data_IF_993994314458
#
_entry.id   IF_993994314458
#
_cell.length_a   1.000
_cell.length_b   1.000
_cell.length_c   1.000
_cell.angle_alpha   90.00
_cell.angle_beta   90.00
_cell.angle_gamma   90.00
#
_symmetry.space_group_name_H-M   'P 1'
#
loop_
_entity.id
_entity.type
_entity.pdbx_description
1 polymer ?
#
# COMPACT_ATOMS: atom_id res chain seq x y z
N UNK A 1 15.87 29.31 17.21
CA UNK A 1 15.57 27.89 16.33
C UNK A 1 15.00 28.49 15.49
N UNK A 2 15.00 28.18 13.79
CA UNK A 2 14.37 28.52 12.95
C UNK A 2 13.53 27.37 12.40
N UNK A 3 11.98 28.12 12.63
CA UNK A 3 10.69 27.45 12.62
C UNK A 3 9.95 26.87 11.23
N UNK A 4 9.64 25.83 11.50
CA UNK A 4 9.21 24.97 9.95
C UNK A 4 7.88 25.85 9.38
N UNK A 5 7.75 25.57 8.16
CA UNK A 5 6.87 26.76 6.69
C UNK A 5 5.75 26.62 7.81
N UNK A 6 4.96 27.86 8.20
CA UNK A 6 3.65 27.91 8.43
C UNK A 6 2.52 28.02 7.83
N UNK A 7 1.22 28.19 8.22
CA UNK A 7 0.55 28.46 7.50
C UNK A 7 -0.43 27.26 6.47
N UNK A 8 0.57 25.70 6.62
CA UNK A 8 -0.43 24.49 6.17
C UNK A 8 -1.39 24.23 6.96
N UNK A 9 -2.17 24.59 8.27
CA UNK A 9 -2.96 24.39 8.58
C UNK A 9 -4.28 24.36 8.46
N UNK A 10 -5.64 23.66 8.32
CA UNK A 10 -6.55 24.11 8.14
C UNK A 10 -7.52 24.63 9.60
N UNK A 11 -7.34 25.71 9.60
CA UNK A 11 -8.10 26.25 11.49
C UNK A 11 -7.69 25.99 12.21
N UNK A 12 -6.43 25.15 12.50
CA UNK A 12 -5.87 24.03 13.16
C UNK A 12 -4.09 24.15 12.81
N UNK A 13 -2.84 24.04 14.27
CA UNK A 13 -2.26 23.04 13.34
C UNK A 13 -1.74 21.94 12.92
N UNK A 14 -1.26 22.07 11.77
CA UNK A 14 -1.16 20.40 11.13
C UNK A 14 -0.15 19.05 11.80
N UNK A 15 -0.65 18.34 12.03
CA UNK A 15 -0.16 17.19 12.99
C UNK A 15 -0.31 15.91 11.50
N UNK A 16 1.07 15.66 12.30
CA UNK A 16 1.38 13.78 11.34
C UNK A 16 1.95 13.08 12.67
N UNK A 17 1.38 11.78 12.22
CA UNK A 17 2.50 10.55 13.13
C UNK A 17 2.34 9.54 12.07
N UNK A 18 3.70 9.05 11.99
CA UNK A 18 4.27 8.17 10.93
C UNK A 18 5.11 6.91 11.64
N UNK A 19 4.64 5.61 11.55
CA UNK A 19 5.22 4.55 12.10
C UNK A 19 5.88 4.12 11.03
N UNK A 20 7.00 3.88 11.10
CA UNK A 20 8.14 2.62 9.96
C UNK A 20 8.27 0.88 10.41
N UNK A 21 7.73 0.22 9.41
CA UNK A 21 7.87 -0.86 9.50
C UNK A 21 9.12 -1.83 8.30
N UNK A 22 9.85 -2.37 8.99
CA UNK A 22 11.14 -2.36 7.55
C UNK A 22 10.94 -4.42 8.01
N UNK A 23 10.80 -4.88 6.41
CA UNK A 23 10.94 -5.93 6.26
C UNK A 23 11.41 -6.16 4.97
N UNK A 24 12.77 -7.78 4.86
CA UNK A 24 13.39 -7.73 3.36
C UNK A 24 14.09 -6.77 3.00
N UNK A 25 14.84 -5.81 3.04
CA UNK A 25 15.02 -4.77 3.36
C UNK A 25 14.11 -3.40 2.49
N UNK A 26 12.70 -3.69 2.64
CA UNK A 26 11.95 -2.65 2.43
C UNK A 26 11.61 -1.91 3.58
N UNK A 27 11.05 -0.70 3.15
CA UNK A 27 10.86 0.54 4.49
C UNK A 27 9.14 0.71 3.70
N UNK A 28 7.77 0.13 4.88
CA UNK A 28 6.67 0.96 4.73
C UNK A 28 6.66 1.76 5.74
N UNK A 29 6.10 3.47 5.50
CA UNK A 29 5.89 4.03 6.26
C UNK A 29 4.08 4.41 6.44
N UNK A 30 3.67 4.12 7.44
CA UNK A 30 2.44 4.11 7.91
C UNK A 30 1.88 5.54 8.06
N UNK A 31 1.16 6.61 7.59
CA UNK A 31 0.91 7.75 8.04
C UNK A 31 -0.34 7.63 8.80
N UNK A 32 -0.81 8.91 9.51
CA UNK A 32 -1.67 9.40 10.33
C UNK A 32 -1.79 10.91 10.21
N UNK A 33 -2.36 11.35 9.19
CA UNK A 33 -1.93 13.30 8.89
C UNK A 33 -3.40 13.90 9.49
N UNK A 34 -3.54 15.13 10.00
CA UNK A 34 -4.62 15.80 10.56
C UNK A 34 -4.14 17.04 9.62
N UNK A 35 -5.01 18.33 9.45
CA UNK A 35 -5.01 19.42 9.46
C UNK A 35 -4.16 19.94 8.70
N UNK A 36 -3.98 19.32 7.65
CA UNK A 36 -3.14 20.09 6.23
C UNK A 36 -4.16 20.50 5.66
N UNK A 37 -4.13 22.09 5.41
CA UNK A 37 -5.08 22.90 4.18
C UNK A 37 -4.71 22.29 2.77
N UNK A 38 -5.68 22.20 1.59
CA UNK A 38 -5.34 22.06 0.57
C UNK A 38 -5.27 23.62 0.20
N UNK A 39 -4.84 22.68 -1.28
CA UNK A 39 -4.31 24.16 -1.88
C UNK A 39 -3.45 23.85 -3.35
N UNK A 40 -2.63 24.75 -4.20
CA UNK A 40 -1.98 24.36 -5.29
C UNK A 40 -0.29 23.82 -5.15
N UNK A 41 -0.10 23.25 -4.57
CA UNK A 41 0.77 22.27 -3.87
C UNK A 41 1.09 20.65 -3.51
N UNK A 42 1.53 19.91 -3.67
CA UNK A 42 1.26 18.71 -3.72
C UNK A 42 2.32 18.04 -2.41
N UNK A 43 1.39 17.36 -1.53
CA UNK A 43 2.52 16.56 -0.10
C UNK A 43 3.50 15.54 -0.54
N UNK A 44 4.14 15.35 -0.06
CA UNK A 44 5.37 14.61 -0.05
C UNK A 44 5.71 13.97 1.28
N UNK A 45 5.85 12.56 0.93
CA UNK A 45 6.23 12.12 2.24
C UNK A 45 8.28 11.83 2.00
N UNK A 46 9.20 12.42 2.66
CA UNK A 46 10.79 12.07 2.61
C UNK A 46 10.57 11.42 3.58
N UNK A 47 11.31 10.28 3.82
CA UNK A 47 13.15 9.94 4.80
C UNK A 47 13.95 10.42 4.46
N UNK A 48 14.56 10.37 5.94
CA UNK A 48 15.94 10.71 5.63
C UNK A 48 17.20 9.86 5.89
N UNK A 49 18.24 9.53 5.84
CA UNK A 49 18.83 8.48 5.98
C UNK A 49 20.39 8.89 6.64
N UNK A 50 20.76 8.48 7.25
CA UNK A 50 22.00 8.37 7.46
C UNK A 50 23.30 7.28 6.65
N UNK A 51 24.12 8.18 6.03
CA UNK A 51 25.22 7.53 4.97
C UNK A 51 26.32 8.16 4.94
N UNK A 52 27.41 7.27 5.76
CA UNK A 52 28.72 7.59 5.80
C UNK A 52 28.40 8.55 7.21
N UNK A 53 29.36 9.91 6.58
CA UNK A 53 28.99 11.22 7.98
C UNK A 53 28.15 11.90 7.24
N UNK A 54 26.95 12.06 6.15
CA UNK A 54 26.39 12.93 5.63
C UNK A 54 25.23 12.18 5.74
N UNK A 55 23.73 12.78 5.25
CA UNK A 55 22.55 12.50 5.12
C UNK A 55 22.14 12.19 4.17
N UNK A 56 20.95 11.70 3.53
CA UNK A 56 20.50 11.42 2.23
C UNK A 56 18.82 11.36 2.53
N UNK A 57 18.20 11.99 1.44
CA UNK A 57 16.86 12.16 1.49
C UNK A 57 15.96 11.43 0.27
N UNK A 58 15.32 10.76 0.44
CA UNK A 58 14.42 9.83 0.00
C UNK A 58 12.90 10.00 -0.19
N UNK A 59 11.95 10.37 -1.59
CA UNK A 59 10.90 10.42 -0.96
C UNK A 59 10.06 9.32 -1.19
N UNK A 60 9.50 9.03 -0.54
CA UNK A 60 8.74 7.87 0.45
C UNK A 60 7.40 8.00 -0.64
N UNK A 61 6.80 9.00 -0.74
CA UNK A 61 5.66 9.30 -2.20
C UNK A 61 4.27 10.19 -1.72
N UNK A 62 3.43 10.52 -2.39
CA UNK A 62 2.37 10.94 -1.86
C UNK A 62 1.33 11.22 -0.26
N UNK A 63 1.68 12.41 -0.21
CA UNK A 63 0.19 12.36 0.97
C UNK A 63 -0.72 12.98 0.33
N UNK A 64 -1.50 12.43 0.64
CA UNK A 64 -3.22 13.38 0.05
C UNK A 64 -3.58 13.89 1.44
N UNK A 65 -4.02 14.99 0.84
CA UNK A 65 -5.00 15.85 2.12
C UNK A 65 -6.24 16.21 1.48
N UNK A 66 -6.82 14.95 1.19
CA UNK A 66 -8.69 14.85 1.37
C UNK A 66 -8.57 14.25 2.19
N UNK A 67 -9.52 15.50 2.84
CA UNK A 67 -10.32 15.17 4.32
C UNK A 67 -9.12 16.17 5.46
N UNK A 68 -10.17 16.16 6.24
CA UNK A 68 -9.61 16.70 7.90
C UNK A 68 -8.63 16.03 8.58
N UNK A 69 -8.74 14.32 8.02
CA UNK A 69 -7.71 13.47 8.67
C UNK A 69 -7.48 12.70 7.30
N UNK A 70 -6.01 12.05 7.28
CA UNK A 70 -5.65 11.21 5.80
C UNK A 70 -4.94 9.99 6.64
N UNK A 71 -5.23 8.75 6.66
CA UNK A 71 -4.60 7.48 6.84
C UNK A 71 -3.91 6.62 5.73
N UNK A 72 -2.54 6.76 5.63
CA UNK A 72 -2.27 5.56 4.49
C UNK A 72 -0.77 5.23 4.75
N UNK A 73 -0.51 4.46 3.66
CA UNK A 73 0.58 3.67 3.38
C UNK A 73 2.03 3.86 2.53
N UNK A 74 2.91 4.03 2.41
CA UNK A 74 3.69 4.10 1.47
C UNK A 74 5.13 3.99 1.87
N UNK A 75 5.85 2.61 0.37
CA UNK A 75 6.61 1.90 0.31
C UNK A 75 7.41 2.96 -0.17
N UNK A 76 8.86 2.27 0.29
CA UNK A 76 10.19 2.45 -0.22
C UNK A 76 10.53 1.02 -0.75
N UNK A 77 10.81 0.41 -2.03
CA UNK A 77 11.57 -0.75 -2.17
C UNK A 77 12.81 -0.90 -1.90
N UNK A 78 13.42 -2.29 -1.60
CA UNK A 78 14.57 -2.74 -1.72
C UNK A 78 15.74 -2.13 -2.26
N UNK A 79 15.26 -2.08 -3.77
CA UNK A 79 15.93 -1.54 -5.08
C UNK A 79 16.53 0.00 -4.82
N UNK A 80 15.35 0.98 -4.39
CA UNK A 80 15.62 1.96 -4.56
C UNK A 80 16.73 2.65 -3.12
N UNK A 81 16.50 1.45 -1.59
CA UNK A 81 17.38 1.52 -0.75
C UNK A 81 19.00 1.50 -1.14
N UNK A 82 18.64 0.52 -1.97
CA UNK A 82 20.35 0.22 -2.67
C UNK A 82 20.73 0.85 -3.61
N UNK A 83 19.98 1.34 -4.33
CA UNK A 83 20.85 2.65 -5.24
C UNK A 83 20.98 3.90 -4.47
N UNK A 84 20.46 3.98 -3.31
CA UNK A 84 20.90 5.14 -2.28
C UNK A 84 21.83 4.35 -1.11
N UNK A 85 22.35 3.57 -1.40
CA UNK A 85 23.59 2.80 -0.19
C UNK A 85 23.15 3.23 0.85
N UNK A 86 22.00 2.84 1.01
CA UNK A 86 21.08 2.69 2.61
C UNK A 86 20.50 1.46 2.85
N UNK A 87 19.88 1.43 4.60
CA UNK A 87 18.78 0.35 4.85
C UNK A 87 18.03 0.96 5.72
N UNK A 88 16.91 -0.05 6.27
CA UNK A 88 15.68 0.93 7.34
C UNK A 88 15.90 1.34 8.23
N UNK A 89 17.19 0.50 8.62
CA UNK A 89 18.09 0.76 10.52
C UNK A 89 18.52 2.11 10.18
N UNK A 90 18.80 3.06 9.53
CA UNK A 90 19.65 4.26 9.14
C UNK A 90 18.77 5.12 9.23
N UNK A 91 17.41 5.39 8.82
CA UNK A 91 16.28 6.71 9.42
C UNK A 91 16.92 7.05 10.47
N UNK A 92 16.61 8.36 10.27
CA UNK A 92 16.76 9.35 11.14
C UNK A 92 15.40 10.21 11.59
N UNK A 93 15.47 10.50 10.21
CA UNK A 93 13.99 12.05 9.90
C UNK A 93 12.79 11.52 9.28
N UNK A 94 11.97 11.74 9.23
CA UNK A 94 10.93 12.21 8.07
C UNK A 94 10.21 13.45 8.18
N UNK A 95 9.97 14.00 7.04
CA UNK A 95 9.89 15.25 7.10
C UNK A 95 8.21 14.84 6.15
N UNK A 96 6.96 15.61 6.09
CA UNK A 96 6.31 16.07 5.02
C UNK A 96 6.75 17.44 4.06
N UNK A 97 6.41 17.73 2.75
CA UNK A 97 6.70 18.59 2.46
C UNK A 97 5.66 19.22 1.33
N UNK A 98 5.42 20.33 1.39
CA UNK A 98 4.33 20.94 0.27
C UNK A 98 5.07 21.81 -1.03
N UNK A 99 4.72 20.96 -1.93
CA UNK A 99 5.61 21.42 -2.94
C UNK A 99 4.83 21.86 -4.39
N UNK A 100 5.21 23.02 -4.64
CA UNK A 100 4.77 23.56 -5.84
C UNK A 100 5.65 23.37 -6.98
N UNK A 101 5.85 23.59 -8.24
CA UNK A 101 6.63 23.66 -9.50
C UNK A 101 8.15 24.39 -9.43
N UNK A 102 8.00 25.31 -8.31
CA UNK A 102 9.15 26.66 -8.04
C UNK A 102 9.61 26.80 -6.68
N UNK A 103 8.31 25.85 -5.78
CA UNK A 103 8.87 25.99 -4.12
C UNK A 103 8.42 25.12 -3.47
N UNK A 104 8.95 25.00 -2.34
CA UNK A 104 9.04 23.28 -1.66
C UNK A 104 8.77 24.20 -0.01
N UNK A 105 7.87 24.05 0.41
CA UNK A 105 7.82 24.27 2.27
C UNK A 105 8.05 22.90 2.56
N UNK A 106 8.46 22.85 4.10
CA UNK A 106 8.63 21.99 4.87
C UNK A 106 7.43 21.97 6.51
N UNK A 107 6.49 21.39 6.36
CA UNK A 107 5.10 21.73 7.38
C UNK A 107 5.55 21.55 8.72
N UNK A 108 5.66 19.86 8.90
CA UNK A 108 6.08 18.81 9.29
C UNK A 108 7.24 17.95 9.10
N UNK A 109 7.89 17.90 10.38
CA UNK A 109 9.21 17.30 10.76
C UNK A 109 9.04 15.89 11.86
N UNK A 110 9.68 15.44 11.63
CA UNK A 110 10.16 14.34 13.08
C UNK A 110 11.08 13.59 13.18
N UNK A 111 11.86 13.20 13.92
CA UNK A 111 13.20 12.98 14.37
C UNK A 111 12.80 11.39 15.20
N UNK A 112 13.39 10.27 14.90
CA UNK A 112 13.38 8.92 15.16
C UNK A 112 13.67 9.06 16.77
N UNK A 113 15.14 9.26 16.86
CA UNK A 113 15.94 9.93 17.84
C UNK A 113 15.93 10.95 18.93
N UNK A 114 15.54 11.42 20.15
CA UNK A 114 15.04 12.01 21.11
C UNK A 114 16.58 13.46 20.73
N UNK A 115 17.62 13.07 20.48
CA UNK A 115 19.03 13.64 20.47
C UNK A 115 18.87 14.85 19.13
N UNK A 116 18.13 14.13 18.10
CA UNK A 116 17.77 14.78 16.93
C UNK A 116 16.83 15.91 16.95
N UNK A 117 17.36 17.14 16.25
CA UNK A 117 16.39 18.00 16.23
C UNK A 117 16.11 18.85 14.91
N UNK A 118 15.72 19.35 14.71
CA UNK A 118 15.30 20.23 13.07
C UNK A 118 16.16 21.36 13.43
N UNK A 119 17.36 21.62 11.93
CA UNK A 119 18.35 22.62 11.71
C UNK A 119 18.05 22.71 10.01
N UNK A 120 18.66 24.13 10.02
CA UNK A 120 18.36 24.33 8.03
C UNK A 120 19.09 23.66 7.22
N UNK A 121 20.27 23.24 7.60
CA UNK A 121 20.82 22.03 6.72
C UNK A 121 19.86 20.60 6.41
N UNK A 122 18.93 20.51 7.24
CA UNK A 122 17.97 19.08 7.08
C UNK A 122 17.03 20.01 5.99
N UNK A 123 16.90 21.12 5.70
CA UNK A 123 16.35 21.59 4.36
C UNK A 123 16.73 21.89 2.81
N UNK A 124 18.14 21.92 3.71
CA UNK A 124 19.15 22.23 1.76
C UNK A 124 19.03 20.60 1.78
N UNK A 125 19.37 19.66 2.56
CA UNK A 125 19.25 18.12 2.23
C UNK A 125 17.61 17.18 1.80
N UNK A 126 16.85 18.00 1.49
CA UNK A 126 15.73 17.98 1.63
C UNK A 126 14.86 18.17 -0.17
N UNK A 127 15.91 19.67 -0.26
CA UNK A 127 16.03 20.64 -1.37
C UNK A 127 16.94 19.82 -2.59
N UNK A 128 18.06 19.60 -1.88
CA UNK A 128 19.16 18.61 -3.09
C UNK A 128 18.50 17.27 -3.37
N UNK A 129 17.55 17.02 -4.13
CA UNK A 129 17.49 16.11 -5.63
C UNK A 129 18.33 15.36 -5.19
N UNK A 130 18.46 14.02 -4.76
CA UNK A 130 19.43 12.88 -4.89
C UNK A 130 20.55 13.04 -6.62
N UNK A 131 21.59 12.84 -6.21
CA UNK A 131 21.95 12.91 -7.44
C UNK A 131 21.96 11.76 -8.60
N UNK A 132 21.08 12.04 -9.49
CA UNK A 132 20.81 10.98 -10.79
C UNK A 132 22.29 10.79 -10.75
N UNK A 133 22.88 9.61 -10.73
CA UNK A 133 24.15 9.09 -11.29
C UNK A 133 23.56 7.66 -11.55
N UNK A 134 23.72 7.17 -12.62
CA UNK A 134 23.90 6.27 -13.88
C UNK A 134 22.46 5.30 -13.86
N UNK A 135 21.82 6.43 -14.87
CA UNK A 135 21.08 5.40 -15.70
C UNK A 135 21.26 5.85 -17.02
N UNK A 136 21.47 6.88 -17.28
CA UNK A 136 22.33 7.53 -18.81
C UNK A 136 23.44 7.63 -19.10
N UNK A 137 23.78 5.62 -18.94
CA UNK A 137 25.56 4.76 -19.74
C UNK A 137 25.30 3.67 -20.32
N UNK A 138 23.89 3.64 -20.67
CA UNK A 138 23.75 2.30 -21.41
C UNK A 138 22.96 2.57 -22.78
N UNK A 139 22.50 3.80 -22.91
CA UNK A 139 22.00 4.23 -24.36
C UNK A 139 22.89 4.93 -25.14
N UNK A 140 23.83 4.98 -25.13
CA UNK A 140 25.22 5.87 -25.93
C UNK A 140 26.38 4.96 -26.52
N UNK A 141 26.73 3.43 -25.63
CA UNK A 141 27.91 3.37 -26.16
C UNK A 141 27.13 2.31 -27.25
N UNK A 142 25.44 1.98 -27.90
CA UNK A 142 25.35 0.88 -28.99
C UNK A 142 25.20 1.66 -30.41
N UNK A 143 25.19 3.01 -30.51
CA UNK A 143 25.09 3.91 -31.97
C UNK A 143 26.20 4.26 -32.66
N UNK A 144 28.17 3.76 -32.18
CA UNK A 144 28.74 3.74 -33.09
C UNK A 144 29.91 2.72 -32.93
N UNK A 145 29.53 1.85 -33.59
CA UNK A 145 30.05 0.56 -33.95
C UNK A 145 29.63 -0.29 -35.14
N UNK A 146 28.94 0.32 -35.80
CA UNK A 146 28.16 -0.16 -37.00
C UNK A 146 28.64 0.67 -38.56
N UNK A 147 29.98 0.80 -38.80
CA UNK A 147 30.23 0.90 -40.34
C UNK A 147 31.66 1.33 -40.23
N UNK A 148 32.72 0.13 -40.66
CA UNK A 148 33.50 0.28 -41.61
C UNK A 148 34.26 -1.18 -41.72
N UNK A 149 33.94 -2.01 -42.78
CA UNK A 149 35.22 -3.18 -43.31
C UNK A 149 34.93 -4.52 -42.99
N UNK A 150 34.68 -5.28 -43.45
CA UNK A 150 35.32 -5.86 -44.79
C UNK A 150 34.53 -7.21 -45.30
N UNK A 151 34.05 -6.80 -46.23
CA UNK A 151 34.02 -8.34 -47.42
C UNK A 151 35.48 -8.18 -47.72
N UNK A 152 35.37 -9.95 -48.28
CA UNK A 152 36.22 -10.29 -49.03
C UNK A 152 37.17 -11.46 -47.97
N UNK A 153 36.93 -12.76 -47.93
CA UNK A 153 37.53 -13.77 -47.72
C UNK A 153 38.16 -14.30 -49.16
N UNK A 154 39.50 -14.81 -48.95
CA UNK A 154 39.94 -16.03 -49.25
C UNK A 154 41.75 -16.53 -48.59
N UNK A 155 42.70 -17.33 -48.16
CA UNK A 155 42.42 -18.60 -48.50
C UNK A 155 43.29 -19.47 -47.94
N UNK A 156 42.38 -20.41 -46.90
CA UNK A 156 43.43 -21.96 -46.76
C UNK A 156 44.55 -22.26 -46.10
N UNK A 157 44.21 -23.77 -46.04
CA UNK A 157 45.39 -24.87 -45.30
C UNK A 157 45.58 -24.23 -43.35
N UNK A 158 45.67 -25.35 -42.95
CA UNK A 158 45.37 -27.18 -42.78
C UNK A 158 45.65 -27.61 -42.01
N UNK A 159 45.33 -28.88 -41.10
CA UNK A 159 45.91 -29.56 -40.08
C UNK A 159 44.82 -29.54 -38.47
N UNK A 160 44.63 -30.57 -37.93
CA UNK A 160 43.93 -30.10 -36.52
C UNK A 160 45.43 -31.28 -35.79
N UNK A 161 44.75 -32.15 -34.94
CA UNK A 161 43.46 -32.07 -34.02
C UNK A 161 43.92 -32.06 -31.95
N UNK A 162 42.51 -32.40 -31.80
CA UNK A 162 42.36 -32.93 -30.28
C UNK A 162 42.07 -32.02 -29.51
N UNK A 163 41.02 -31.87 -28.35
CA UNK A 163 40.05 -32.99 -28.17
C UNK A 163 38.76 -32.70 -27.18
N UNK A 164 37.98 -33.61 -27.40
CA UNK A 164 37.18 -33.47 -25.86
C UNK A 164 36.30 -32.57 -26.19
N UNK A 165 34.66 -32.60 -25.83
CA UNK A 165 33.81 -34.17 -25.24
C UNK A 165 32.62 -33.63 -26.22
N UNK A 166 32.05 -34.90 -26.01
CA UNK A 166 30.38 -34.78 -26.86
C UNK A 166 29.29 -35.08 -26.04
N UNK A 167 28.11 -34.72 -26.29
CA UNK A 167 27.12 -33.92 -26.21
C UNK A 167 25.89 -34.15 -25.12
N UNK A 168 24.83 -33.32 -25.26
CA UNK A 168 23.68 -33.34 -24.87
C UNK A 168 23.06 -34.10 -24.18
N UNK A 169 21.68 -33.43 -23.43
CA UNK A 169 20.65 -33.13 -23.46
C UNK A 169 19.58 -32.45 -23.54
N UNK A 170 18.46 -32.07 -23.92
CA UNK A 170 17.55 -31.61 -24.21
C UNK A 170 16.57 -31.28 -23.11
N UNK A 171 15.07 -30.29 -22.44
CA UNK A 171 14.81 -29.84 -21.31
C UNK A 171 14.03 -30.52 -21.43
N UNK A 172 13.98 -31.26 -19.28
CA UNK A 172 13.10 -31.69 -18.49
C UNK A 172 12.40 -30.61 -17.90
N UNK A 173 11.14 -30.39 -17.85
CA UNK A 173 9.66 -30.29 -17.51
C UNK A 173 10.31 -30.13 -16.11
N UNK A 174 10.52 -29.28 -15.32
CA UNK A 174 10.55 -29.07 -13.99
C UNK A 174 9.85 -27.98 -13.59
N UNK A 175 8.50 -28.68 -12.54
CA UNK A 175 7.42 -27.70 -12.26
C UNK A 175 7.28 -26.75 -11.51
N UNK A 176 6.69 -25.84 -11.54
CA UNK A 176 6.76 -24.28 -10.80
C UNK A 176 6.54 -24.70 -9.21
N UNK A 177 7.68 -24.56 -8.63
CA UNK A 177 7.53 -24.15 -7.19
C UNK A 177 7.52 -22.93 -6.78
N UNK A 178 5.76 -22.25 -7.06
CA UNK A 178 5.92 -21.24 -6.57
C UNK A 178 5.64 -21.10 -4.94
N UNK A 179 6.64 -21.07 -4.15
CA UNK A 179 6.67 -20.63 -2.93
C UNK A 179 6.53 -19.12 -2.97
N UNK A 180 5.63 -17.90 -2.43
CA UNK A 180 4.59 -18.42 -1.56
C UNK A 180 5.40 -17.54 -0.34
N UNK A 181 4.93 -16.12 -0.64
CA UNK A 181 5.37 -15.11 0.23
C UNK A 181 4.85 -15.14 1.83
N UNK A 182 5.87 -15.05 2.93
CA UNK A 182 5.31 -15.01 4.14
C UNK A 182 4.36 -13.71 4.03
N UNK A 183 3.53 -14.19 4.09
CA UNK A 183 1.92 -13.38 4.43
C UNK A 183 2.35 -13.31 6.33
N UNK A 184 2.00 -12.24 6.60
CA UNK A 184 1.77 -11.74 8.24
C UNK A 184 0.17 -12.96 8.51
N UNK A 185 0.45 -14.32 8.73
CA UNK A 185 -0.56 -14.58 8.96
C UNK A 185 -1.86 -13.99 9.80
N UNK A 186 -3.16 -13.96 8.68
CA UNK A 186 -4.03 -13.16 9.80
C UNK A 186 -4.50 -14.00 10.80
N UNK A 187 -4.42 -13.75 12.12
CA UNK A 187 -5.02 -14.09 13.27
C UNK A 187 -6.55 -14.15 13.37
N UNK A 188 -7.27 -14.77 12.35
CA UNK A 188 -8.75 -15.16 12.35
C UNK A 188 -9.60 -15.41 13.95
N UNK A 189 -8.94 -16.15 14.88
CA UNK A 189 -9.27 -16.38 16.01
C UNK A 189 -9.68 -14.70 16.54
N UNK A 190 -8.30 -14.04 16.71
CA UNK A 190 -8.59 -12.69 16.98
C UNK A 190 -9.50 -11.88 16.12
N UNK A 191 -9.70 -11.88 15.40
CA UNK A 191 -10.49 -10.67 14.19
C UNK A 191 -11.74 -11.12 14.96
N UNK A 192 -11.96 -12.61 15.23
CA UNK A 192 -13.73 -12.93 15.47
C UNK A 192 -13.97 -12.37 16.83
N UNK A 193 -13.37 -12.99 17.52
CA UNK A 193 -13.08 -12.09 18.37
C UNK A 193 -13.28 -10.40 19.21
N UNK A 194 -12.32 -9.90 18.30
CA UNK A 194 -12.59 -7.98 18.15
C UNK A 194 -13.77 -7.37 17.94
N UNK A 195 -14.13 -8.47 16.73
CA UNK A 195 -15.67 -8.30 15.96
C UNK A 195 -16.97 -8.42 16.56
N UNK A 196 -16.76 -9.61 17.77
CA UNK A 196 -17.91 -10.15 18.21
C UNK A 196 -17.88 -9.28 19.94
N UNK A 197 -16.50 -8.41 20.29
CA UNK A 197 -16.71 -7.21 21.28
C UNK A 197 -16.90 -6.57 20.73
N UNK A 198 -17.03 -5.50 19.86
CA UNK A 198 -17.39 -4.53 19.50
C UNK A 198 -18.48 -4.55 18.51
N UNK A 199 -19.41 -5.19 17.80
CA UNK A 199 -20.76 -5.05 17.16
C UNK A 199 -21.50 -6.17 17.40
N UNK A 200 -22.58 -5.69 17.10
CA UNK A 200 -24.03 -6.33 17.43
C UNK A 200 -23.64 -7.73 16.27
N UNK A 201 -24.32 -9.14 16.96
CA UNK A 201 -24.36 -10.16 15.92
C UNK A 201 -25.77 -10.07 15.29
N UNK A 202 -26.01 -10.22 13.87
CA UNK A 202 -27.03 -9.90 13.20
C UNK A 202 -27.44 -11.23 12.78
N UNK A 203 -28.68 -11.55 11.64
CA UNK A 203 -29.34 -12.60 10.83
C UNK A 203 -29.78 -11.64 9.89
N UNK A 204 -28.88 -11.45 9.04
CA UNK A 204 -29.79 -10.07 7.89
C UNK A 204 -30.27 -11.11 6.81
N UNK A 205 -29.74 -12.51 6.67
CA UNK A 205 -30.84 -13.64 5.74
C UNK A 205 -31.80 -14.40 6.41
N UNK A 206 -32.76 -14.59 5.69
CA UNK A 206 -33.57 -15.82 6.39
C UNK A 206 -33.61 -16.47 6.09
N UNK A 207 -32.65 -17.42 4.96
CA UNK A 207 -31.79 -18.71 4.73
C UNK A 207 -30.35 -18.33 5.33
N UNK A 208 -30.34 -18.55 6.26
CA UNK A 208 -28.68 -18.38 6.77
C UNK A 208 -27.91 -19.59 6.29
N UNK A 209 -26.56 -19.37 6.06
CA UNK A 209 -26.04 -20.80 6.20
C UNK A 209 -25.01 -20.39 7.06
N UNK A 210 -24.87 -21.90 8.18
CA UNK A 210 -24.23 -21.90 9.20
C UNK A 210 -22.92 -21.65 9.08
N UNK A 211 -21.96 -21.43 7.92
CA UNK A 211 -21.17 -20.88 7.65
C UNK A 211 -20.62 -19.48 7.91
N UNK A 212 -21.96 -19.01 7.50
CA UNK A 212 -21.48 -17.31 7.78
C UNK A 212 -21.69 -16.87 9.37
N UNK A 213 -21.03 -16.02 10.03
CA UNK A 213 -21.70 -15.19 11.27
C UNK A 213 -21.16 -14.01 10.37
N UNK A 214 -22.59 -12.82 10.97
CA UNK A 214 -22.72 -11.37 10.03
C UNK A 214 -22.79 -10.83 11.97
N UNK A 215 -22.38 -9.62 11.62
CA UNK A 215 -22.63 -8.76 12.66
C UNK A 215 -22.75 -6.99 11.85
N UNK A 216 -23.52 -6.02 12.46
CA UNK A 216 -24.13 -4.84 11.83
C UNK A 216 -23.02 -4.19 12.90
N UNK A 217 -22.16 -3.11 11.43
CA UNK A 217 -21.36 -2.35 11.90
C UNK A 217 -21.91 -1.06 11.11
N UNK A 218 -21.66 -0.01 12.39
CA UNK A 218 -21.98 1.45 12.51
C UNK A 218 -21.11 2.11 12.68
N UNK A 219 -19.79 1.95 12.86
CA UNK A 219 -18.81 2.90 12.64
C UNK A 219 -17.44 1.68 11.67
N UNK A 220 -17.41 1.96 10.52
CA UNK A 220 -16.45 1.71 9.57
C UNK A 220 -14.78 2.18 9.96
N UNK A 221 -14.75 3.65 10.97
CA UNK A 221 -13.09 3.10 11.12
C UNK A 221 -12.81 2.23 12.24
N UNK A 222 -13.89 2.09 13.26
CA UNK A 222 -13.72 0.90 14.21
C UNK A 222 -13.39 -0.47 13.81
N UNK A 223 -13.97 -0.73 12.59
CA UNK A 223 -14.34 -2.21 11.69
C UNK A 223 -12.64 -1.85 11.11
N UNK A 224 -12.35 -1.27 10.32
CA UNK A 224 -11.01 -0.83 9.78
C UNK A 224 -9.47 -1.45 10.73
N UNK A 225 -9.60 -0.29 12.11
CA UNK A 225 -8.64 -0.67 12.78
C UNK A 225 -9.04 -2.04 13.44
N UNK A 226 -9.72 -3.03 13.45
CA UNK A 226 -10.10 -3.86 14.07
C UNK A 226 -9.40 -4.96 13.01
N UNK A 227 -9.72 -4.82 11.73
CA UNK A 227 -9.01 -5.84 10.69
C UNK A 227 -7.62 -5.31 10.24
N UNK A 228 -6.93 -4.31 10.80
CA UNK A 228 -5.65 -4.05 10.49
C UNK A 228 -5.01 -4.64 11.99
N UNK A 229 -5.36 -4.34 13.17
CA UNK A 229 -4.98 -4.96 14.28
C UNK A 229 -5.02 -6.84 14.36
N UNK A 230 -5.66 -6.88 13.15
CA UNK A 230 -5.68 -9.03 13.13
C UNK A 230 -4.44 -8.95 11.88
N UNK A 231 -4.25 -8.16 11.27
CA UNK A 231 -3.11 -8.29 10.24
C UNK A 231 -3.90 -8.39 8.57
N UNK A 232 -4.99 -7.74 8.63
CA UNK A 232 -6.06 -7.13 6.81
C UNK A 232 -5.90 -6.20 7.10
N UNK A 233 -5.22 -5.68 5.69
CA UNK A 233 -5.07 -4.20 5.16
C UNK A 233 -5.92 -4.06 4.20
N UNK A 234 -7.17 -3.61 4.27
CA UNK A 234 -8.15 -3.81 3.15
C UNK A 234 -8.36 -2.79 2.38
N UNK A 235 -8.23 -1.75 1.44
CA UNK A 235 -8.61 -0.72 0.81
C UNK A 235 -10.07 -0.44 0.62
N UNK A 236 -10.77 -1.58 0.50
CA UNK A 236 -12.38 -1.39 0.80
C UNK A 236 -13.05 -0.14 0.64
N UNK A 237 -12.60 0.16 2.11
CA UNK A 237 -13.59 1.15 2.76
C UNK A 237 -12.83 2.89 2.77
N UNK A 238 -11.83 2.86 1.51
CA UNK A 238 -11.99 3.97 0.70
C UNK A 238 -12.89 4.48 -0.48
N UNK A 239 -13.92 3.21 -0.43
CA UNK A 239 -15.02 3.40 -1.83
C UNK A 239 -15.88 4.15 -1.18
N UNK A 240 -16.39 5.21 -1.80
CA UNK A 240 -17.53 6.55 -0.92
C UNK A 240 -18.76 5.77 -1.37
N UNK A 241 -19.08 4.50 -2.09
CA UNK A 241 -20.24 4.01 -2.12
C UNK A 241 -20.54 3.11 -0.84
N UNK A 242 -19.97 2.78 -0.20
CA UNK A 242 -19.67 2.22 1.10
C UNK A 242 -20.36 2.73 2.36
N UNK A 243 -19.53 4.30 2.11
CA UNK A 243 -19.94 5.36 3.08
C UNK A 243 -21.41 5.91 2.72
N UNK A 244 -21.33 5.83 1.85
CA UNK A 244 -23.30 6.21 1.24
C UNK A 244 -23.89 4.98 1.12
N UNK A 245 -23.77 4.07 1.79
CA UNK A 245 -24.75 2.65 2.47
C UNK A 245 -24.60 2.97 3.64
N UNK A 246 -23.67 3.19 4.33
CA UNK A 246 -23.71 3.49 5.88
C UNK A 246 -24.47 4.76 6.44
N UNK A 247 -24.04 5.52 5.69
CA UNK A 247 -25.12 6.93 6.22
C UNK A 247 -26.23 6.72 5.99
N UNK A 248 -26.40 6.05 4.33
CA UNK A 248 -28.45 5.95 4.50
C UNK A 248 -29.07 4.93 5.18
N UNK A 249 -27.98 3.67 5.50
CA UNK A 249 -29.05 2.70 6.27
C UNK A 249 -28.43 2.67 7.63
N UNK A 250 -27.48 4.04 8.49
CA UNK A 250 -26.85 3.43 9.61
C UNK A 250 -26.05 2.19 9.71
N UNK A 251 -26.02 1.44 9.02
CA UNK A 251 -24.98 0.22 9.34
C UNK A 251 -24.53 -0.45 8.07
N UNK A 252 -23.17 -0.84 7.98
CA UNK A 252 -23.12 -1.84 6.65
C UNK A 252 -22.70 -3.51 7.21
N UNK A 253 -22.32 -4.50 7.04
CA UNK A 253 -22.50 -6.18 7.70
C UNK A 253 -20.79 -6.30 7.39
N UNK A 254 -20.66 -6.86 8.82
CA UNK A 254 -19.23 -7.33 8.47
C UNK A 254 -19.71 -8.86 8.62
N UNK A 255 -19.35 -9.76 7.43
CA UNK A 255 -19.84 -11.39 7.43
C UNK A 255 -18.06 -12.22 8.07
N UNK A 256 -17.91 -13.56 8.66
CA UNK A 256 -16.78 -13.87 8.25
C UNK A 256 -17.61 -15.38 8.15
N UNK A 257 -16.85 -15.86 7.21
CA UNK A 257 -17.47 -17.04 6.25
C UNK A 257 -15.73 -18.16 6.63
N UNK A 258 -16.68 -19.48 6.94
CA UNK A 258 -15.72 -19.96 7.63
C UNK A 258 -15.84 -21.68 6.63
N UNK A 259 -15.22 -21.28 5.13
CA UNK A 259 -15.11 -22.74 4.29
C UNK A 259 -14.57 -23.57 4.87
N UNK A 260 -15.34 -25.10 4.17
CA UNK A 260 -14.35 -26.00 3.76
C UNK A 260 -12.45 -25.92 3.42
N UNK A 261 -11.84 -26.44 3.73
CA UNK A 261 -10.73 -26.31 3.39
C UNK A 261 -9.60 -24.99 3.85
N UNK A 262 -9.99 -24.23 4.91
CA UNK A 262 -9.23 -23.00 5.22
C UNK A 262 -9.57 -21.94 4.30
N UNK A 263 -9.85 -21.73 3.70
CA UNK A 263 -10.79 -20.70 2.78
C UNK A 263 -11.82 -19.66 4.10
N UNK A 264 -11.15 -19.15 4.54
CA UNK A 264 -11.39 -18.08 5.49
C UNK A 264 -11.69 -16.50 4.99
N UNK A 265 -12.83 -16.22 4.55
CA UNK A 265 -13.24 -15.23 3.53
C UNK A 265 -14.02 -13.90 4.79
N UNK A 266 -13.47 -12.52 4.64
CA UNK A 266 -14.14 -11.42 5.62
C UNK A 266 -14.85 -11.04 4.48
N UNK A 267 -16.48 -10.77 4.49
CA UNK A 267 -17.40 -10.53 3.80
C UNK A 267 -18.38 -9.05 4.13
N UNK A 268 -17.98 -8.26 3.40
CA UNK A 268 -18.56 -6.64 3.68
C UNK A 268 -19.79 -6.75 2.64
N UNK A 269 -20.88 -6.53 3.35
CA UNK A 269 -22.32 -6.58 3.45
C UNK A 269 -22.57 -4.57 3.02
N UNK A 270 -22.65 -3.99 1.66
CA UNK A 270 -23.12 -2.66 1.63
C UNK A 270 -24.58 -2.64 1.37
N UNK A 271 -25.10 -2.33 2.39
CA UNK A 271 -26.49 -2.03 2.18
C UNK A 271 -26.96 -1.03 0.61
N UNK A 272 -27.95 -1.49 0.14
CA UNK A 272 -28.73 -0.65 -0.70
C UNK A 272 -29.95 -0.95 -1.37
N UNK A 273 -30.93 0.03 -2.08
CA UNK A 273 -32.33 -0.50 -2.46
C UNK A 273 -32.81 -1.47 -3.10
N UNK A 274 -31.57 -1.67 -4.45
CA UNK A 274 -31.98 -3.19 -5.36
C UNK A 274 -30.80 -3.28 -5.93
N UNK A 275 -30.50 -3.76 -7.04
CA UNK A 275 -29.44 -4.27 -7.74
C UNK A 275 -28.86 -3.11 -8.12
N UNK A 276 -29.53 -2.28 -9.05
CA UNK A 276 -28.77 -1.29 -9.35
C UNK A 276 -28.04 -0.25 -8.52
N UNK A 277 -28.94 -0.05 -7.55
CA UNK A 277 -28.46 0.80 -6.35
C UNK A 277 -26.92 0.88 -6.32
N UNK A 278 -26.35 1.66 -5.78
CA UNK A 278 -25.16 1.75 -4.88
C UNK A 278 -24.62 1.01 -5.11
N UNK A 279 -24.09 0.34 -6.05
CA UNK A 279 -23.40 -1.34 -6.43
C UNK A 279 -21.79 -0.51 -6.27
N UNK A 280 -21.05 -1.11 -5.29
CA UNK A 280 -19.61 -0.89 -4.97
C UNK A 280 -18.63 -0.85 -5.66
N UNK A 281 -18.61 -1.92 -6.03
CA UNK A 281 -16.92 -2.68 -7.17
C UNK A 281 -18.22 -2.92 -8.25
N UNK A 282 -17.42 -2.82 -9.74
CA UNK A 282 -18.22 -3.51 -11.08
C UNK A 282 -18.30 -5.32 -11.10
N UNK A 283 -17.19 -5.40 -11.35
CA UNK A 283 -17.10 -7.06 -10.81
C UNK A 283 -16.65 -7.83 -9.46
N UNK A 284 -16.21 -7.21 -8.55
CA UNK A 284 -15.91 -7.06 -7.51
C UNK A 284 -16.67 -7.56 -6.06
N UNK A 285 -18.30 -7.64 -6.66
CA UNK A 285 -19.19 -7.72 -5.23
C UNK A 285 -20.88 -8.69 -6.23
N UNK A 286 -21.11 -9.18 -5.29
CA UNK A 286 -22.58 -9.59 -5.46
C UNK A 286 -23.60 -8.93 -4.67
N UNK A 287 -25.07 -8.92 -5.58
CA UNK A 287 -26.06 -8.63 -5.06
C UNK A 287 -26.93 -10.02 -4.06
N UNK A 288 -27.40 -9.63 -3.08
CA UNK A 288 -28.07 -10.56 -2.30
C UNK A 288 -29.20 -10.33 -1.18
N UNK A 289 -30.61 -10.28 -2.13
CA UNK A 289 -31.76 -10.11 -1.79
C UNK A 289 -31.98 -10.07 0.00
N UNK A 290 -32.87 -8.97 0.47
CA UNK A 290 -33.42 -9.15 2.12
C UNK A 290 -35.10 -9.01 1.78
N UNK A 291 -35.27 -10.13 2.35
CA UNK A 291 -37.16 -9.68 2.59
C UNK A 291 -37.70 -8.88 4.20
N UNK A 292 -38.14 -8.30 4.58
CA UNK A 292 -38.99 -8.27 6.20
C UNK A 292 -37.41 -7.16 6.95
N UNK A 293 -37.10 -6.39 6.42
CA UNK A 293 -36.61 -5.43 7.07
C UNK A 293 -36.64 -4.63 7.68
N UNK A 294 -36.75 -4.48 9.11
CA UNK A 294 -37.47 -2.82 9.38
C UNK A 294 -36.50 -1.71 8.99
N UNK A 295 -35.67 -1.98 8.52
CA UNK A 295 -34.68 -0.64 7.83
C UNK A 295 -35.82 -0.29 6.60
N UNK A 296 -36.32 1.11 6.62
CA UNK A 296 -37.13 1.52 5.33
C UNK A 296 -36.25 1.73 3.92
N UNK A 297 -36.50 1.10 2.73
CA UNK A 297 -35.93 1.17 1.55
C UNK A 297 -35.04 0.31 1.50
N UNK A 298 -34.67 -0.36 2.33
CA UNK A 298 -33.83 -1.90 2.58
C UNK A 298 -33.77 -3.07 1.53
N UNK A 299 -33.69 -3.12 0.07
CA UNK A 299 -33.81 -4.17 -0.67
C UNK A 299 -32.59 -5.34 -0.59
N UNK A 300 -31.59 -5.16 -0.11
CA UNK A 300 -30.44 -5.89 -0.14
C UNK A 300 -29.06 -5.50 0.33
N UNK A 301 -27.80 -6.39 0.05
CA UNK A 301 -26.78 -6.09 0.51
C UNK A 301 -25.93 -6.67 -0.47
N UNK A 302 -24.86 -5.57 -1.07
CA UNK A 302 -23.88 -6.11 -1.99
C UNK A 302 -23.11 -6.75 -1.33
N UNK A 303 -22.65 -8.00 -1.55
CA UNK A 303 -21.40 -8.52 -0.82
C UNK A 303 -20.22 -8.44 -1.83
N UNK A 304 -19.17 -8.06 -0.20
CA UNK A 304 -17.38 -7.91 -1.37
C UNK A 304 -16.72 -8.71 -0.14
N UNK A 305 -16.47 -10.20 -1.13
CA UNK A 305 -15.44 -10.54 -0.37
C UNK A 305 -13.81 -10.85 -0.18
N UNK A 306 -13.16 -10.58 0.71
CA UNK A 306 -12.28 -10.46 1.09
C UNK A 306 -11.41 -11.51 1.76
N UNK A 307 -10.02 -12.41 0.81
CA UNK A 307 -9.76 -13.07 1.28
C UNK A 307 -8.79 -13.25 2.52
N UNK A 308 -8.85 -13.59 3.83
CA UNK A 308 -8.88 -13.95 4.83
C UNK A 308 -6.80 -13.78 4.96
N UNK A 309 -6.67 -14.79 3.60
CA UNK A 309 -5.09 -15.32 3.28
C UNK A 309 -4.25 -14.36 2.76
N UNK A 310 -4.76 -13.61 1.88
CA UNK A 310 -3.97 -12.43 0.90
C UNK A 310 -4.47 -10.73 1.26
N UNK A 311 -5.38 -11.01 1.94
CA UNK A 311 -6.23 -9.32 1.88
C UNK A 311 -6.93 -8.90 0.61
N UNK A 312 -6.85 -9.52 -0.29
CA UNK A 312 -7.86 -8.67 -1.50
C UNK A 312 -8.73 -9.18 -1.83
N UNK A 313 -9.21 -8.26 -2.64
CA UNK A 313 -11.28 -8.57 -3.00
C UNK A 313 -10.90 -9.77 -3.98
N UNK A 314 -11.85 -10.62 -3.59
CA UNK A 314 -12.33 -12.07 -4.44
C UNK A 314 -13.86 -12.15 -5.14
N UNK A 315 -13.80 -12.44 -6.08
CA UNK A 315 -15.37 -12.32 -6.82
C UNK A 315 -15.68 -14.10 -6.95
#
# INVERSE_FOLDING_TARGET
MEELDGGFGMGTSPEAFVRLDSWEGRIVASLHVKGLKQGPFRYMLYLIFSQGDGLVSIPAGDVSASFPSMQGSLEIDPGTLKSYNTRPELVKYAAITAESKDKMWIPLFASFEKSLKWDESLRQIIHKKAPKKQAEKVSDAARKGQEKTRSEQDKSEEHGPAGQSEPDPKPGRKESATGGAGLIKCDIDKLETLIKNNFEASQPFKRGNPDYTWYQVNDLAKLSNIMYMSGINVPVFANPKILVGLFRYKHILAGLYKGENFSNFFVIGIPARDENDNRPFETACRWVPVTGSDTRDLGGYWLVYVSLRSGEIVV
#
